data_IF_364751652149
#
_entry.id   IF_364751652149
#
_cell.length_a   1.000
_cell.length_b   1.000
_cell.length_c   1.000
_cell.angle_alpha   90.00
_cell.angle_beta   90.00
_cell.angle_gamma   90.00
#
_symmetry.space_group_name_H-M   'P 1'
#
loop_
_entity.id
_entity.type
_entity.pdbx_description
1 polymer ?
#
# COMPACT_ATOMS: atom_id res chain seq x y z
N UNK A 1 -21.34 4.55 38.27
CA UNK A 1 -22.59 4.46 37.18
C UNK A 1 -21.49 4.22 35.89
N UNK A 2 -21.26 3.10 35.53
CA UNK A 2 -20.19 2.29 34.68
C UNK A 2 -21.19 2.30 33.15
N UNK A 3 -20.60 3.05 32.64
CA UNK A 3 -21.09 2.85 30.99
C UNK A 3 -20.50 1.95 30.38
N UNK A 4 -21.38 0.42 30.38
CA UNK A 4 -21.00 -0.69 29.92
C UNK A 4 -21.03 -0.48 28.13
N UNK A 5 -19.69 0.03 27.92
CA UNK A 5 -19.52 -0.09 26.31
C UNK A 5 -19.98 -1.23 25.87
N UNK A 6 -21.33 -1.70 25.33
CA UNK A 6 -21.67 -2.52 24.65
C UNK A 6 -20.77 -3.12 23.82
N UNK A 7 -20.21 -4.37 24.05
CA UNK A 7 -19.18 -5.16 23.31
C UNK A 7 -21.06 -6.08 22.88
N UNK A 8 -21.25 -5.71 21.78
CA UNK A 8 -22.16 -6.41 21.34
C UNK A 8 -21.51 -8.01 20.32
N UNK A 9 -21.57 -9.00 20.76
CA UNK A 9 -20.56 -10.37 20.41
C UNK A 9 -21.56 -10.37 19.14
N UNK A 10 -23.06 -10.42 19.20
CA UNK A 10 -24.05 -10.68 17.98
C UNK A 10 -23.48 -10.13 16.77
N UNK A 11 -22.94 -8.65 17.02
CA UNK A 11 -22.89 -8.26 15.40
C UNK A 11 -21.42 -8.74 15.02
N UNK A 12 -20.08 -8.63 15.59
CA UNK A 12 -19.12 -9.50 15.13
C UNK A 12 -19.29 -10.94 14.59
N UNK A 13 -20.74 -11.70 15.12
CA UNK A 13 -20.67 -13.25 14.85
C UNK A 13 -21.64 -12.58 13.87
N UNK A 14 -22.42 -11.46 13.40
CA UNK A 14 -23.36 -11.85 11.95
C UNK A 14 -22.51 -11.26 11.20
N UNK A 15 -21.37 -10.59 10.89
CA UNK A 15 -20.19 -9.96 10.29
C UNK A 15 -19.57 -11.20 10.15
N UNK A 16 -18.94 -12.14 10.74
CA UNK A 16 -18.32 -12.98 10.38
C UNK A 16 -19.11 -14.12 9.39
N UNK A 17 -20.52 -14.38 9.39
CA UNK A 17 -20.92 -15.06 8.89
C UNK A 17 -21.36 -14.50 7.57
N UNK A 18 -21.36 -13.49 7.27
CA UNK A 18 -21.65 -12.35 5.98
C UNK A 18 -20.41 -12.45 5.39
N UNK A 19 -19.14 -12.36 6.21
CA UNK A 19 -17.31 -12.58 5.42
C UNK A 19 -17.83 -13.82 5.15
N UNK A 20 -17.51 -14.86 5.65
CA UNK A 20 -17.45 -16.72 5.74
C UNK A 20 -18.25 -16.44 4.19
N UNK A 21 -19.86 -16.26 4.13
CA UNK A 21 -20.60 -16.35 2.66
C UNK A 21 -20.19 -15.62 1.76
N UNK A 22 -19.15 -14.59 1.84
CA UNK A 22 -18.58 -14.04 1.05
C UNK A 22 -17.47 -15.18 0.25
N UNK A 23 -16.67 -15.45 1.41
CA UNK A 23 -15.20 -15.95 1.05
C UNK A 23 -15.55 -16.93 -0.12
N UNK A 24 -16.74 -18.34 0.44
CA UNK A 24 -17.27 -19.37 0.48
C UNK A 24 -18.03 -19.17 -1.29
N UNK A 25 -18.61 -18.11 -1.31
CA UNK A 25 -18.82 -17.81 -2.70
C UNK A 25 -17.62 -17.75 -3.29
N UNK A 26 -16.88 -16.57 -3.30
CA UNK A 26 -15.78 -16.26 -4.06
C UNK A 26 -14.92 -17.78 -4.49
N UNK A 27 -14.59 -17.95 -3.63
CA UNK A 27 -13.84 -19.97 -3.77
C UNK A 27 -15.01 -20.74 -4.07
N UNK A 28 -16.12 -20.66 -4.54
CA UNK A 28 -17.18 -21.74 -4.38
C UNK A 28 -17.06 -21.99 -6.18
N UNK A 29 -16.60 -20.71 -6.90
CA UNK A 29 -16.11 -21.22 -8.52
C UNK A 29 -15.02 -21.38 -9.08
N UNK A 30 -14.59 -22.62 -8.98
CA UNK A 30 -12.95 -23.21 -9.20
C UNK A 30 -12.66 -22.65 -10.39
N UNK A 31 -13.08 -22.27 -11.63
CA UNK A 31 -12.94 -22.12 -12.89
C UNK A 31 -11.84 -20.91 -13.09
N UNK A 32 -12.38 -19.60 -12.11
CA UNK A 32 -11.89 -18.28 -11.83
C UNK A 32 -10.40 -18.23 -10.75
N UNK A 33 -10.31 -19.50 -10.35
CA UNK A 33 -9.02 -20.04 -9.70
C UNK A 33 -8.30 -20.81 -10.80
N UNK A 34 -8.35 -21.17 -11.59
CA UNK A 34 -7.20 -22.54 -12.63
C UNK A 34 -6.44 -20.84 -13.15
N UNK A 35 -5.22 -21.01 -12.85
CA UNK A 35 -4.06 -20.33 -13.35
C UNK A 35 -4.26 -20.30 -14.77
N UNK A 36 -4.50 -18.66 -15.77
CA UNK A 36 -4.55 -18.80 -16.89
C UNK A 36 -2.90 -18.42 -17.08
N UNK A 37 -2.09 -18.74 -18.25
CA UNK A 37 -0.86 -18.10 -18.29
C UNK A 37 -0.66 -16.55 -18.09
N UNK A 38 -1.66 -16.67 -18.70
CA UNK A 38 -1.91 -14.46 -19.32
C UNK A 38 -2.27 -14.05 -17.38
N UNK A 39 -3.13 -14.83 -16.44
CA UNK A 39 -3.49 -14.20 -15.48
C UNK A 39 -3.19 -14.78 -14.26
N UNK A 40 -1.80 -15.43 -14.07
CA UNK A 40 -1.39 -16.47 -12.78
C UNK A 40 -1.02 -15.23 -12.05
N UNK A 41 -0.57 -13.82 -12.07
CA UNK A 41 -0.03 -13.33 -11.22
C UNK A 41 -1.61 -12.49 -10.70
N UNK A 42 -2.63 -12.12 -11.46
CA UNK A 42 -4.13 -11.66 -10.75
C UNK A 42 -4.22 -12.82 -10.03
N UNK A 43 -4.32 -13.74 -10.44
CA UNK A 43 -5.10 -15.25 -9.31
C UNK A 43 -4.21 -15.30 -7.96
N UNK A 44 -2.77 -15.02 -8.47
CA UNK A 44 -1.71 -14.99 -7.00
C UNK A 44 -2.21 -13.76 -6.01
N UNK A 45 -1.85 -12.66 -6.44
CA UNK A 45 -2.37 -11.89 -6.06
C UNK A 45 -3.75 -11.15 -5.25
N UNK A 46 -4.76 -12.38 -5.99
CA UNK A 46 -6.30 -12.17 -5.80
C UNK A 46 -6.49 -13.61 -4.39
N UNK A 47 -5.33 -14.27 -4.52
CA UNK A 47 -5.29 -15.69 -3.68
C UNK A 47 -4.88 -15.08 -2.22
N UNK A 48 -3.85 -14.28 -2.30
CA UNK A 48 -2.71 -13.06 -1.04
C UNK A 48 -3.95 -12.40 -0.54
N UNK A 49 -4.76 -11.29 -0.96
CA UNK A 49 -5.66 -10.47 -0.25
C UNK A 49 -6.98 -11.29 0.45
N UNK A 50 -7.35 -13.05 -0.63
CA UNK A 50 -7.99 -13.57 0.40
C UNK A 50 -7.53 -14.07 1.48
N UNK A 51 -5.94 -14.21 1.53
CA UNK A 51 -5.65 -14.83 2.69
C UNK A 51 -5.43 -13.77 3.70
N UNK A 52 -5.20 -12.89 3.29
CA UNK A 52 -5.01 -11.97 4.31
C UNK A 52 -6.45 -11.93 5.15
N UNK A 53 -7.40 -11.69 4.42
CA UNK A 53 -8.90 -11.62 4.79
C UNK A 53 -8.68 -12.87 6.00
N UNK A 54 -8.54 -13.92 5.04
CA UNK A 54 -8.42 -15.19 6.22
C UNK A 54 -7.67 -15.47 7.58
N UNK A 55 -6.75 -14.37 7.55
CA UNK A 55 -5.76 -14.19 8.22
C UNK A 55 -6.74 -13.22 10.18
N UNK A 56 -8.00 -12.21 9.51
CA UNK A 56 -8.47 -12.83 10.41
C UNK A 56 -9.09 -13.77 11.39
N UNK A 57 -9.25 -14.61 10.81
CA UNK A 57 -9.48 -15.93 11.32
C UNK A 57 -8.36 -16.57 12.83
N UNK A 58 -7.19 -16.05 12.65
CA UNK A 58 -6.14 -15.69 13.54
C UNK A 58 -6.19 -14.94 14.92
N UNK A 59 -7.51 -13.83 14.52
CA UNK A 59 -8.30 -13.14 15.84
C UNK A 59 -9.52 -14.00 16.10
N UNK A 60 -10.25 -14.54 15.37
CA UNK A 60 -11.23 -15.41 15.62
C UNK A 60 -10.63 -17.23 16.48
N UNK A 61 -9.64 -17.07 16.26
CA UNK A 61 -8.74 -18.45 17.14
C UNK A 61 -8.38 -18.30 18.34
N UNK A 62 -8.19 -16.64 18.72
CA UNK A 62 -8.14 -15.77 19.78
C UNK A 62 -9.18 -15.28 20.44
N UNK A 63 -9.94 -14.89 20.10
CA UNK A 63 -11.26 -14.58 20.69
C UNK A 63 -12.31 -16.28 20.91
N UNK A 64 -11.75 -17.95 19.89
CA UNK A 64 -12.46 -18.61 20.62
C UNK A 64 -11.56 -18.88 21.38
N UNK A 65 -10.40 -19.03 21.81
CA UNK A 65 -9.39 -19.46 23.02
C UNK A 65 -9.63 -18.79 24.05
N UNK A 66 -10.13 -17.70 23.99
CA UNK A 66 -11.05 -16.82 25.67
C UNK A 66 -12.26 -16.99 25.72
N UNK A 67 -12.99 -17.50 24.90
CA UNK A 67 -15.08 -17.92 24.77
C UNK A 67 -14.90 -19.58 25.17
N UNK A 68 -13.54 -19.99 24.77
CA UNK A 68 -14.19 -22.00 25.60
C UNK A 68 -13.56 -21.98 26.93
N UNK A 69 -12.98 -20.97 28.05
CA UNK A 69 -13.06 -20.89 29.22
C UNK A 69 -14.51 -20.57 29.77
N UNK A 70 -15.33 -20.04 29.43
CA UNK A 70 -16.58 -19.96 29.92
C UNK A 70 -17.82 -20.67 28.93
N UNK A 71 -17.92 -22.01 29.77
CA UNK A 71 -19.42 -22.87 29.46
C UNK A 71 -20.05 -23.16 28.03
N UNK A 72 -19.91 -24.59 27.75
CA UNK A 72 -20.59 -25.55 26.57
C UNK A 72 -21.85 -24.99 26.24
N UNK A 73 -22.00 -23.66 25.57
CA UNK A 73 -23.12 -22.88 24.93
C UNK A 73 -23.46 -23.85 23.49
N UNK A 74 -24.87 -24.13 22.81
CA UNK A 74 -25.21 -24.79 22.06
C UNK A 74 -24.97 -23.80 20.97
N UNK A 75 -24.41 -22.82 20.97
CA UNK A 75 -23.71 -21.83 20.02
C UNK A 75 -22.28 -22.16 19.12
N UNK A 76 -21.58 -23.26 20.25
CA UNK A 76 -20.19 -23.91 19.85
C UNK A 76 -20.17 -25.24 18.72
N UNK A 77 -21.87 -25.58 18.41
CA UNK A 77 -21.64 -26.56 16.89
C UNK A 77 -21.84 -25.69 16.44
N UNK A 78 -22.79 -24.84 16.32
CA UNK A 78 -22.63 -23.73 14.85
C UNK A 78 -20.99 -22.88 14.19
N UNK A 79 -20.21 -23.17 15.95
CA UNK A 79 -19.21 -22.04 15.71
C UNK A 79 -17.94 -23.41 15.30
N UNK A 80 -18.02 -24.47 15.28
CA UNK A 80 -17.44 -25.41 14.76
C UNK A 80 -17.77 -25.90 13.29
N UNK A 81 -18.54 -25.77 13.14
CA UNK A 81 -19.28 -25.63 11.60
C UNK A 81 -18.29 -24.30 10.72
N UNK A 82 -18.35 -23.26 11.52
CA UNK A 82 -18.38 -22.41 10.64
C UNK A 82 -16.07 -22.43 10.86
N UNK A 83 -15.75 -23.00 11.48
CA UNK A 83 -14.25 -23.42 11.88
C UNK A 83 -14.03 -23.95 11.17
N UNK A 84 -14.65 -25.56 10.82
CA UNK A 84 -14.32 -26.68 9.43
C UNK A 84 -14.30 -25.69 8.10
N UNK A 85 -15.65 -24.96 7.75
CA UNK A 85 -15.54 -24.45 6.39
C UNK A 85 -14.38 -23.37 6.30
N UNK A 86 -13.58 -23.05 7.33
CA UNK A 86 -12.68 -21.77 7.00
C UNK A 86 -11.54 -22.34 6.68
N UNK A 87 -11.30 -23.48 8.00
CA UNK A 87 -10.17 -24.62 7.63
C UNK A 87 -10.08 -24.98 6.14
N UNK A 88 -11.52 -25.10 5.38
CA UNK A 88 -11.65 -26.42 4.11
C UNK A 88 -10.97 -24.72 3.21
N UNK A 89 -11.11 -23.53 3.64
CA UNK A 89 -11.08 -22.50 2.52
C UNK A 89 -9.16 -22.24 2.53
N UNK A 90 -9.56 -22.03 4.02
CA UNK A 90 -7.76 -21.62 3.99
C UNK A 90 -6.74 -23.10 3.49
N UNK A 91 -7.38 -24.24 3.64
CA UNK A 91 -6.27 -24.75 2.88
C UNK A 91 -6.34 -25.05 1.20
N UNK A 92 -7.42 -24.77 0.80
CA UNK A 92 -7.61 -24.40 -0.75
C UNK A 92 -6.98 -23.32 -1.31
N UNK A 93 -6.60 -22.33 -0.30
CA UNK A 93 -6.16 -20.83 -0.74
C UNK A 93 -4.55 -20.98 -0.84
N UNK A 94 -4.31 -22.24 0.36
CA UNK A 94 -2.83 -22.37 0.27
C UNK A 94 -2.21 -23.11 -0.94
N UNK A 95 -3.03 -23.95 -1.15
CA UNK A 95 -3.13 -24.82 -2.47
C UNK A 95 -2.64 -24.43 -3.73
N UNK A 96 -4.07 -22.95 -3.94
CA UNK A 96 -3.59 -22.53 -5.35
C UNK A 96 -2.40 -21.39 -4.91
N UNK A 97 -2.30 -20.84 -3.50
CA UNK A 97 -1.48 -20.12 -3.58
C UNK A 97 0.45 -20.73 -3.73
N UNK A 98 0.33 -22.10 -3.75
CA UNK A 98 1.69 -23.11 -3.84
C UNK A 98 1.51 -23.25 -5.45
N UNK A 99 0.60 -23.64 -6.40
CA UNK A 99 0.28 -23.59 -7.59
C UNK A 99 0.60 -22.52 -8.15
N UNK A 100 0.37 -21.36 -7.98
CA UNK A 100 0.72 -20.00 -8.57
C UNK A 100 1.35 -18.70 -8.54
N UNK A 101 2.64 -19.66 -7.17
CA UNK A 101 3.99 -18.65 -6.94
C UNK A 101 4.74 -18.57 -7.90
N UNK A 102 4.55 -17.25 -8.43
CA UNK A 102 5.74 -17.28 -9.13
C UNK A 102 6.94 -17.48 -9.07
N UNK A 103 7.78 -18.47 -10.01
CA UNK A 103 9.04 -18.54 -9.93
C UNK A 103 9.81 -17.52 -9.59
N UNK A 104 10.52 -17.31 -8.70
CA UNK A 104 11.69 -16.08 -9.37
C UNK A 104 12.60 -16.21 -9.95
N UNK A 105 11.90 -15.49 -11.08
CA UNK A 105 13.00 -15.24 -12.72
C UNK A 105 13.87 -14.09 -11.90
N UNK A 106 14.80 -14.44 -11.71
CA UNK A 106 16.29 -13.59 -11.40
C UNK A 106 16.06 -12.04 -12.70
N UNK A 107 15.95 -11.38 -12.51
CA UNK A 107 15.88 -10.50 -13.72
C UNK A 107 17.74 -10.55 -14.03
N UNK A 108 18.16 -11.32 -14.98
CA UNK A 108 19.45 -11.46 -16.03
C UNK A 108 19.66 -9.75 -15.62
N UNK A 109 20.97 -9.81 -14.35
CA UNK A 109 21.89 -9.06 -14.06
C UNK A 109 22.67 -8.35 -15.41
N UNK A 110 21.86 -6.92 -15.29
CA UNK A 110 21.92 -5.91 -16.16
C UNK A 110 23.43 -5.31 -16.29
N UNK A 111 24.14 -5.14 -15.30
CA UNK A 111 26.04 -5.73 -14.99
C UNK A 111 26.55 -6.60 -16.05
N UNK A 112 25.64 -7.61 -16.61
CA UNK A 112 26.37 -8.83 -17.21
C UNK A 112 26.54 -8.36 -18.88
N UNK A 113 25.64 -7.30 -19.11
CA UNK A 113 25.59 -6.90 -20.79
C UNK A 113 26.55 -5.28 -21.04
N UNK A 114 26.70 -5.18 -19.80
CA UNK A 114 27.63 -3.39 -20.15
C UNK A 114 28.99 -3.97 -20.77
N UNK A 115 29.23 -3.77 -21.56
CA UNK A 115 30.48 -3.63 -22.52
C UNK A 115 31.57 -2.66 -21.44
N UNK A 116 32.27 -3.64 -20.99
CA UNK A 116 33.34 -3.87 -20.25
C UNK A 116 34.44 -2.49 -20.63
N UNK A 117 35.00 -1.36 -20.70
CA UNK A 117 35.53 -0.71 -21.09
C UNK A 117 37.40 -1.21 -21.08
N UNK A 118 37.49 -0.99 -22.84
CA UNK A 118 38.92 -1.38 -22.92
C UNK A 118 39.71 -0.23 -22.75
N UNK A 119 40.80 -1.24 -21.85
CA UNK A 119 42.10 -0.17 -21.29
C UNK A 119 42.65 0.69 -22.07
N UNK A 120 43.03 1.75 -22.13
CA UNK A 120 44.07 2.22 -23.15
C UNK A 120 45.32 1.95 -23.56
N UNK A 121 45.22 1.18 -24.46
CA UNK A 121 46.60 0.85 -24.85
C UNK A 121 47.87 1.76 -24.49
N UNK A 122 48.71 1.50 -23.28
CA UNK A 122 49.91 2.15 -23.47
C UNK A 122 50.70 1.96 -24.09
N UNK A 123 51.06 2.87 -25.06
CA UNK A 123 52.32 2.55 -26.29
C UNK A 123 53.63 2.87 -25.47
N UNK A 124 54.17 1.86 -25.01
CA UNK A 124 55.80 1.90 -24.75
C UNK A 124 56.44 3.16 -25.24
N UNK A 125 57.47 3.73 -24.32
CA UNK A 125 59.09 4.09 -24.44
C UNK A 125 59.48 3.98 -22.91
N UNK A 126 60.39 3.23 -22.72
CA UNK A 126 61.48 2.82 -21.98
C UNK A 126 62.66 3.18 -22.40
N UNK A 127 63.98 3.35 -22.09
CA UNK A 127 64.42 3.38 -20.56
C UNK A 127 65.28 4.33 -19.95
N UNK A 128 66.03 4.53 -18.60
CA UNK A 128 66.75 5.00 -18.20
C UNK A 128 66.81 6.90 -17.64
N UNK A 129 66.73 6.98 -16.46
CA UNK A 129 68.36 6.80 -15.73
C UNK A 129 67.88 7.44 -13.98
N UNK A 130 67.87 6.91 -13.20
CA UNK A 130 67.76 7.27 -11.40
C UNK A 130 68.11 8.64 -11.13
N UNK A 131 68.72 8.96 -9.67
CA UNK A 131 67.59 9.09 -8.57
C UNK A 131 67.64 10.49 -7.89
N UNK A 132 66.78 10.82 -6.80
CA UNK A 132 67.12 11.53 -5.57
C UNK A 132 65.99 12.21 -4.76
N UNK A 133 65.83 11.28 -3.61
CA UNK A 133 64.94 12.27 -2.12
C UNK A 133 64.62 13.47 -2.14
N UNK A 134 63.93 13.70 -1.38
CA UNK A 134 63.14 13.32 -0.86
C UNK A 134 61.42 14.57 -0.24
N UNK A 135 60.54 14.32 0.92
CA UNK A 135 60.09 15.50 1.13
C UNK A 135 58.43 16.06 1.18
N UNK A 136 57.38 15.86 1.86
CA UNK A 136 56.89 16.63 2.38
C UNK A 136 55.33 16.70 2.45
N UNK A 137 54.91 16.50 4.04
CA UNK A 137 53.53 16.19 4.02
C UNK A 137 52.79 17.67 3.25
N UNK A 138 51.16 17.08 2.72
CA UNK A 138 50.15 18.82 2.95
C UNK A 138 48.65 17.83 2.75
N UNK A 139 47.57 17.45 3.21
CA UNK A 139 46.49 18.20 4.11
C UNK A 139 45.57 18.88 3.18
N UNK A 140 44.47 18.62 2.75
CA UNK A 140 43.14 19.46 2.21
C UNK A 140 42.97 19.40 0.63
N UNK A 141 41.44 19.02 0.94
CA UNK A 141 40.40 19.73 0.35
C UNK A 141 39.61 18.95 -0.48
N UNK A 142 38.38 18.65 0.33
CA UNK A 142 36.71 18.00 -0.20
C UNK A 142 35.98 19.09 -1.32
N UNK A 143 35.40 19.40 -1.69
CA UNK A 143 34.88 20.17 -2.38
C UNK A 143 33.25 19.93 -1.98
N UNK A 144 32.95 20.98 -0.64
CA UNK A 144 31.55 21.35 -0.41
C UNK A 144 31.18 21.87 -1.36
N UNK A 145 29.59 21.48 -2.14
CA UNK A 145 28.69 22.37 -3.23
C UNK A 145 28.04 23.04 -2.55
N UNK A 146 27.70 24.47 -2.83
CA UNK A 146 27.12 25.42 -2.30
C UNK A 146 25.50 24.98 -2.32
N UNK A 147 24.69 24.88 -1.25
CA UNK A 147 22.78 25.57 -1.77
C UNK A 147 22.82 26.78 -1.24
N UNK A 148 22.54 27.38 -2.41
CA UNK A 148 22.43 28.94 -2.47
C UNK A 148 20.69 28.90 -2.97
N UNK A 149 19.93 29.23 -2.25
CA UNK A 149 18.71 30.65 -2.79
C UNK A 149 17.25 29.61 -3.26
N UNK A 150 16.69 29.54 -2.66
CA UNK A 150 15.20 30.00 -2.77
C UNK A 150 14.13 29.60 -1.73
N UNK A 151 14.31 30.20 -0.90
CA UNK A 151 13.38 30.79 0.32
C UNK A 151 12.59 31.58 0.10
N UNK A 152 11.26 30.98 -0.50
CA UNK A 152 10.10 32.12 -0.67
C UNK A 152 9.12 31.69 0.27
N UNK A 153 8.89 32.94 0.92
CA UNK A 153 7.78 32.42 2.59
C UNK A 153 6.48 32.40 1.83
N UNK A 154 5.66 31.60 3.19
CA UNK A 154 4.31 31.57 2.94
C UNK A 154 3.58 32.85 3.07
N UNK A 155 2.46 32.50 2.61
CA UNK A 155 1.72 34.45 2.77
C UNK A 155 0.46 33.68 4.45
N UNK A 156 0.61 34.89 4.63
CA UNK A 156 -0.10 35.16 6.06
C UNK A 156 -1.50 34.55 6.34
N UNK A 157 -1.84 33.83 7.50
CA UNK A 157 -3.29 33.35 7.63
C UNK A 157 -4.57 34.63 8.70
N UNK A 158 -4.89 35.70 7.86
CA UNK A 158 -5.93 36.32 9.18
C UNK A 158 -6.94 36.90 7.82
N UNK A 159 -8.00 36.22 8.56
CA UNK A 159 -9.81 37.26 8.45
C UNK A 159 -10.30 37.17 7.43
N UNK A 160 -10.78 35.61 7.43
CA UNK A 160 -12.53 35.22 7.24
C UNK A 160 -13.14 34.31 7.97
N UNK A 161 -14.46 35.04 8.68
CA UNK A 161 -15.22 34.37 9.65
C UNK A 161 -15.83 33.34 9.43
N UNK A 162 -16.46 32.30 10.48
CA UNK A 162 -17.36 31.11 10.72
C UNK A 162 -18.82 31.08 10.00
N UNK A 163 -19.13 31.28 8.77
CA UNK A 163 -20.78 30.89 8.23
C UNK A 163 -20.82 30.58 6.59
N UNK A 164 -20.19 29.33 6.14
CA UNK A 164 -20.92 28.61 5.29
C UNK A 164 -20.79 27.31 5.39
N UNK A 165 -20.67 26.66 6.23
CA UNK A 165 -21.21 25.13 6.46
C UNK A 165 -22.46 24.88 6.40
N UNK A 166 -23.13 25.29 4.41
CA UNK A 166 -24.05 24.88 4.50
C UNK A 166 -24.24 25.17 2.87
N UNK A 167 -23.82 24.50 1.79
CA UNK A 167 -24.06 24.32 0.83
C UNK A 167 -22.85 24.06 -0.45
N UNK A 168 -23.30 22.77 -0.63
CA UNK A 168 -22.33 21.96 -1.72
C UNK A 168 -21.54 20.77 -1.73
N UNK A 169 -22.49 19.78 -1.49
CA UNK A 169 -22.05 18.11 -1.59
C UNK A 169 -22.80 17.79 -2.80
N UNK A 170 -21.94 17.91 -3.83
CA UNK A 170 -22.48 16.80 -5.05
C UNK A 170 -22.46 15.16 -4.58
N UNK A 171 -23.24 14.25 -4.15
CA UNK A 171 -23.60 13.35 -4.26
C UNK A 171 -23.12 13.05 -5.53
N UNK A 172 -22.29 12.03 -5.85
CA UNK A 172 -21.76 11.42 -7.16
C UNK A 172 -21.04 10.02 -6.64
N UNK A 173 -22.18 8.72 -5.92
CA UNK A 173 -21.79 7.28 -6.94
C UNK A 173 -22.66 7.16 -7.98
N UNK A 174 -22.04 6.90 -8.86
CA UNK A 174 -22.46 5.76 -9.35
C UNK A 174 -23.02 4.35 -9.27
N UNK A 175 -24.06 4.09 -8.60
CA UNK A 175 -24.33 2.73 -8.44
C UNK A 175 -24.52 2.46 -10.21
N UNK A 176 -23.82 1.34 -10.62
CA UNK A 176 -23.73 0.74 -12.09
C UNK A 176 -24.66 -0.42 -11.62
N UNK A 177 -25.73 -0.82 -12.45
CA UNK A 177 -26.85 -2.07 -12.98
C UNK A 177 -27.06 -2.13 -14.23
N UNK A 178 -26.83 -2.95 -14.77
CA UNK A 178 -27.12 -2.94 -16.18
C UNK A 178 -28.51 -2.90 -17.06
N UNK A 179 -28.85 -2.31 -18.18
CA UNK A 179 -29.16 -3.62 -19.41
C UNK A 179 -29.31 -2.67 -20.83
N UNK A 180 -28.22 -2.51 -21.76
CA UNK A 180 -28.77 -2.59 -23.18
C UNK A 180 -27.22 -2.43 -23.29
N UNK A 181 -26.57 -3.06 -24.26
CA UNK A 181 -26.09 -3.14 -25.64
C UNK A 181 -26.80 -2.46 -26.48
N UNK A 182 -25.73 -1.41 -27.69
CA UNK A 182 -24.90 -2.04 -28.19
C UNK A 182 -24.07 -1.27 -28.65
N UNK A 183 -22.51 -1.69 -28.71
CA UNK A 183 -21.24 -1.30 -29.16
C UNK A 183 -20.92 -0.05 -29.87
N UNK A 184 -20.31 0.85 -29.29
CA UNK A 184 -19.83 2.18 -29.92
C UNK A 184 -18.98 2.33 -29.47
N UNK A 185 -17.34 2.05 -30.36
CA UNK A 185 -16.37 2.81 -30.62
C UNK A 185 -16.16 3.74 -29.18
N UNK A 186 -14.98 3.80 -28.16
CA UNK A 186 -14.23 4.60 -27.56
C UNK A 186 -12.67 4.09 -28.54
N UNK A 187 -12.95 5.46 -29.42
CA UNK A 187 -11.90 5.91 -30.09
C UNK A 187 -12.17 7.23 -30.74
N UNK A 188 -12.22 8.16 -29.94
CA UNK A 188 -12.51 9.88 -30.76
C UNK A 188 -11.53 10.58 -30.07
N UNK A 189 -10.50 11.29 -30.71
CA UNK A 189 -9.52 12.13 -30.09
C UNK A 189 -8.40 12.50 -30.67
N UNK A 190 -7.68 11.79 -31.67
CA UNK A 190 -6.32 12.03 -32.50
C UNK A 190 -6.89 12.96 -33.38
N UNK A 191 -6.75 13.86 -33.88
CA UNK A 191 -6.98 14.67 -35.26
C UNK A 191 -6.62 13.91 -36.22
N UNK A 192 -7.06 15.12 -37.65
CA UNK A 192 -7.14 14.27 -38.74
C UNK A 192 -5.89 13.86 -39.15
N UNK A 193 -5.99 12.52 -39.59
CA UNK A 193 -5.15 11.40 -40.36
C UNK A 193 -5.15 12.45 -41.59
N UNK A 194 -4.20 12.91 -42.40
CA UNK A 194 -3.93 13.29 -43.85
C UNK A 194 -4.14 11.96 -44.33
N UNK A 195 -5.18 11.58 -45.25
CA UNK A 195 -5.11 10.70 -45.81
C UNK A 195 -3.94 10.73 -47.46
N UNK A 196 -3.21 9.80 -47.44
CA UNK A 196 -1.96 10.04 -48.32
C UNK A 196 -2.69 9.59 -49.58
N UNK A 197 -2.88 10.66 -50.59
CA UNK A 197 -3.45 10.73 -52.00
C UNK A 197 -2.02 10.76 -52.91
N UNK A 198 -2.14 8.91 -53.35
CA UNK A 198 -1.19 8.92 -54.40
C UNK A 198 -1.20 9.43 -55.82
N UNK A 199 -0.06 10.67 -55.72
CA UNK A 199 -0.13 11.46 -56.99
C UNK A 199 0.78 10.45 -58.05
N UNK A 200 0.35 10.23 -59.27
CA UNK A 200 1.18 9.59 -60.25
C UNK A 200 1.51 10.45 -60.84
N UNK A 201 2.24 11.06 -61.20
CA UNK A 201 3.46 10.89 -62.79
C UNK A 201 4.05 12.42 -62.85
N UNK A 202 4.95 12.53 -63.26
CA UNK A 202 5.72 13.27 -64.02
C UNK A 202 6.80 13.97 -63.52
N UNK A 203 8.14 13.63 -63.72
CA UNK A 203 8.97 14.80 -63.89
C UNK A 203 9.12 16.01 -62.78
N UNK A 204 9.79 16.49 -61.94
CA UNK A 204 10.07 17.20 -61.36
C UNK A 204 10.86 17.15 -60.18
N UNK A 205 12.19 16.79 -59.80
CA UNK A 205 12.01 16.04 -58.53
C UNK A 205 13.18 16.54 -57.31
N UNK A 206 12.65 17.89 -57.67
CA UNK A 206 13.51 18.72 -56.50
C UNK A 206 12.53 20.13 -56.20
N UNK A 207 11.31 20.39 -56.40
CA UNK A 207 10.09 20.96 -55.50
C UNK A 207 9.10 20.16 -54.08
N UNK A 208 8.77 18.70 -54.76
CA UNK A 208 7.82 18.34 -54.22
C UNK A 208 8.80 17.62 -52.55
N UNK A 209 10.32 17.37 -52.82
CA UNK A 209 10.71 17.07 -51.42
C UNK A 209 10.72 18.36 -50.26
N UNK A 210 11.07 19.73 -50.80
CA UNK A 210 10.85 20.87 -49.71
C UNK A 210 9.45 20.60 -49.25
N UNK A 211 8.58 20.56 -49.98
CA UNK A 211 6.80 20.52 -49.62
C UNK A 211 6.50 19.45 -48.58
N UNK A 212 6.75 18.51 -49.20
CA UNK A 212 7.40 17.37 -47.92
C UNK A 212 7.62 17.54 -46.58
N UNK A 213 9.24 18.18 -46.61
CA UNK A 213 9.69 18.83 -45.61
C UNK A 213 9.14 19.50 -44.69
N UNK A 214 8.55 20.54 -45.37
CA UNK A 214 8.06 21.62 -44.82
C UNK A 214 6.25 21.18 -43.88
N UNK A 215 5.88 20.20 -44.61
CA UNK A 215 5.09 19.24 -43.78
C UNK A 215 5.19 18.59 -42.62
N UNK A 216 6.16 17.99 -43.16
CA UNK A 216 6.88 17.22 -41.56
C UNK A 216 7.12 18.28 -40.82
N UNK A 217 7.74 19.51 -40.70
CA UNK A 217 8.46 20.41 -40.22
C UNK A 217 6.95 20.71 -39.21
N UNK A 218 5.82 21.30 -39.72
CA UNK A 218 4.69 21.91 -39.43
C UNK A 218 4.09 20.58 -38.50
N UNK A 219 3.85 19.73 -38.93
CA UNK A 219 3.63 18.30 -37.61
C UNK A 219 4.49 18.29 -36.60
N UNK A 220 5.88 18.51 -36.70
CA UNK A 220 6.47 17.96 -35.79
C UNK A 220 6.42 19.45 -34.92
N UNK A 221 6.27 20.72 -35.01
CA UNK A 221 5.87 22.10 -34.45
C UNK A 221 4.35 21.79 -33.76
N UNK A 222 3.63 20.87 -34.21
CA UNK A 222 2.11 20.56 -33.28
C UNK A 222 2.50 19.78 -32.36
N UNK A 223 3.43 18.54 -32.60
CA UNK A 223 3.10 17.73 -31.91
C UNK A 223 4.18 17.80 -30.64
N UNK A 224 5.41 19.36 -30.92
CA UNK A 224 5.98 19.96 -29.47
C UNK A 224 5.34 20.55 -29.13
N UNK A 225 4.32 21.12 -29.74
CA UNK A 225 3.52 22.08 -28.75
C UNK A 225 2.61 21.19 -27.87
N UNK A 226 1.83 20.48 -28.72
CA UNK A 226 1.14 19.45 -27.89
C UNK A 226 1.95 18.67 -26.55
N UNK A 227 2.86 18.21 -26.53
CA UNK A 227 3.80 17.93 -25.42
C UNK A 227 4.25 18.94 -24.30
N UNK A 228 4.53 19.64 -25.07
CA UNK A 228 4.57 21.10 -23.95
C UNK A 228 3.73 20.97 -23.43
N UNK A 229 2.06 21.10 -23.65
CA UNK A 229 1.05 21.69 -23.17
C UNK A 229 0.34 20.69 -22.30
N UNK A 230 0.62 18.87 -22.61
CA UNK A 230 1.29 18.29 -21.78
C UNK A 230 1.70 18.02 -20.54
N UNK A 231 3.29 18.17 -20.45
CA UNK A 231 4.17 18.67 -19.85
C UNK A 231 3.54 19.81 -18.77
N UNK A 232 3.04 20.72 -19.07
CA UNK A 232 2.26 22.07 -18.23
C UNK A 232 1.47 21.53 -17.58
N UNK A 233 0.40 20.56 -18.03
CA UNK A 233 -0.86 20.17 -17.35
C UNK A 233 -0.19 19.15 -16.22
N UNK A 234 0.76 18.05 -16.56
CA UNK A 234 1.03 16.94 -15.67
C UNK A 234 1.50 17.75 -14.37
N UNK A 235 2.85 19.19 -14.75
CA UNK A 235 3.22 19.78 -13.81
C UNK A 235 1.89 20.49 -12.59
N UNK A 236 0.90 20.68 -13.23
CA UNK A 236 0.06 21.28 -12.49
C UNK A 236 -0.54 20.10 -11.60
N UNK A 237 -1.11 19.05 -12.46
CA UNK A 237 -1.30 17.93 -11.79
C UNK A 237 -0.48 17.73 -10.50
N UNK A 238 0.66 17.46 -10.64
CA UNK A 238 1.63 16.80 -9.86
C UNK A 238 1.67 18.22 -8.31
N UNK A 239 1.52 19.27 -8.59
CA UNK A 239 1.36 20.19 -7.72
C UNK A 239 0.48 20.20 -7.05
N UNK A 240 -0.75 19.49 -7.56
CA UNK A 240 -2.53 19.04 -6.48
C UNK A 240 -2.08 18.31 -6.17
N UNK A 241 -1.61 17.10 -6.67
CA UNK A 241 -1.35 15.85 -6.16
C UNK A 241 -0.55 16.06 -4.93
N UNK A 242 0.61 16.90 -5.10
CA UNK A 242 1.15 16.99 -3.64
C UNK A 242 0.45 17.65 -2.63
N UNK A 243 -0.31 19.10 -2.58
CA UNK A 243 -0.88 19.36 -2.14
C UNK A 243 -1.98 18.46 -1.40
N UNK A 244 -2.42 17.70 -1.75
CA UNK A 244 -3.53 16.61 -1.36
C UNK A 244 -2.76 15.86 -0.69
N UNK A 245 -1.27 14.53 -0.83
CA UNK A 245 -0.91 14.40 -0.19
C UNK A 245 -0.68 15.04 0.82
N UNK A 246 -0.12 16.16 1.03
CA UNK A 246 0.63 17.36 2.49
C UNK A 246 -0.56 16.83 2.89
N UNK A 247 -1.71 17.57 2.72
CA UNK A 247 -3.13 17.73 3.78
C UNK A 247 -3.81 16.04 4.27
N UNK A 248 -3.61 14.61 3.37
CA UNK A 248 -3.72 13.38 3.97
C UNK A 248 -2.60 13.19 4.71
N UNK A 249 -1.15 13.63 5.08
CA UNK A 249 -0.06 13.36 5.84
C UNK A 249 -0.40 14.18 7.19
N UNK A 250 -1.28 15.10 7.11
CA UNK A 250 -1.61 16.17 8.16
C UNK A 250 -2.77 15.19 9.23
N UNK A 251 -3.72 15.07 8.23
CA UNK A 251 -4.80 14.36 8.74
C UNK A 251 -4.67 12.63 9.32
N UNK A 252 -3.26 12.34 9.14
CA UNK A 252 -3.17 10.64 9.45
C UNK A 252 -2.27 11.27 10.80
N UNK A 253 -0.94 12.01 10.97
CA UNK A 253 -0.46 12.35 12.10
C UNK A 253 -1.47 13.17 12.47
N UNK A 254 -2.81 14.04 12.67
CA UNK A 254 -3.54 14.34 13.43
C UNK A 254 -4.09 12.95 13.99
N UNK A 255 -4.91 12.59 13.46
CA UNK A 255 -5.38 11.43 14.09
C UNK A 255 -4.67 9.94 14.79
N UNK A 256 -3.35 9.63 13.97
CA UNK A 256 -2.56 9.05 15.09
C UNK A 256 -2.04 9.51 16.22
N UNK A 257 -1.86 11.08 16.64
CA UNK A 257 -1.88 11.90 17.59
C UNK A 257 -2.81 11.60 18.72
N UNK A 258 -4.24 11.89 18.38
CA UNK A 258 -5.39 11.42 18.71
C UNK A 258 -5.66 9.94 19.31
N UNK A 259 -4.83 9.22 18.38
CA UNK A 259 -5.01 7.50 18.77
C UNK A 259 -4.06 7.17 20.12
N UNK A 260 -2.84 8.15 19.98
CA UNK A 260 -1.75 8.31 20.62
C UNK A 260 -2.13 8.30 22.16
N UNK A 261 -3.05 9.09 21.97
CA UNK A 261 -3.10 10.44 23.57
C UNK A 261 -4.65 9.17 23.90
N UNK A 262 -5.12 8.90 23.50
CA UNK A 262 -6.62 8.20 23.66
C UNK A 262 -5.86 7.06 24.39
N UNK A 263 -4.79 6.20 23.70
CA UNK A 263 -4.15 4.76 24.52
C UNK A 263 -3.58 5.28 25.68
N UNK A 264 -2.91 6.51 25.43
CA UNK A 264 -1.95 6.74 26.85
C UNK A 264 -3.04 6.80 27.75
N UNK A 265 -3.85 7.81 27.53
CA UNK A 265 -5.12 7.64 28.55
C UNK A 265 -5.83 6.65 29.27
N UNK A 266 -6.55 5.53 28.08
CA UNK A 266 -6.71 4.40 28.39
C UNK A 266 -5.80 3.20 29.14
N UNK A 267 -4.46 3.40 28.93
CA UNK A 267 -3.44 2.25 29.74
C UNK A 267 -3.32 3.44 31.29
N UNK A 268 -3.55 4.47 31.16
CA UNK A 268 -3.53 5.38 32.36
C UNK A 268 -4.81 5.05 33.68
N UNK A 269 -5.47 5.10 32.93
CA UNK A 269 -7.25 4.43 33.50
C UNK A 269 -7.26 2.50 33.37
N UNK A 270 -6.75 1.68 32.62
CA UNK A 270 -6.31 0.58 32.91
C UNK A 270 -5.53 0.27 34.14
N UNK A 271 -4.29 0.98 33.91
CA UNK A 271 -3.60 0.87 35.05
C UNK A 271 -3.66 0.94 36.71
N UNK A 272 -4.89 2.29 36.86
CA UNK A 272 -5.37 2.83 37.75
C UNK A 272 -6.18 1.73 38.50
N UNK A 273 -7.24 1.22 37.26
CA UNK A 273 -8.62 -0.15 38.12
C UNK A 273 -8.10 -1.53 38.18
N UNK A 274 -7.10 -1.51 37.78
CA UNK A 274 -6.26 -2.65 38.04
C UNK A 274 -5.49 -3.01 39.31
N UNK A 275 -4.59 -1.73 39.98
CA UNK A 275 -4.04 -1.61 40.89
C UNK A 275 -4.88 -2.31 42.32
N UNK A 276 -5.80 -1.85 42.29
CA UNK A 276 -6.65 -2.13 43.90
C UNK A 276 -7.21 -3.21 43.76
N UNK A 277 -7.63 -4.20 42.41
CA UNK A 277 -7.98 -5.92 42.42
C UNK A 277 -6.43 -6.12 42.89
N UNK A 278 -5.99 -6.02 42.75
CA UNK A 278 -4.26 -6.68 43.16
C UNK A 278 -3.99 -6.38 44.51
N UNK A 279 -4.55 -5.36 44.68
CA UNK A 279 -4.25 -5.13 46.25
C UNK A 279 -4.80 -5.99 47.09
N UNK A 280 -6.47 -6.07 46.65
CA UNK A 280 -6.78 -6.97 47.67
C UNK A 280 -7.15 -8.49 47.05
N UNK A 281 -6.64 -8.60 45.94
CA UNK A 281 -5.80 -10.02 45.81
C UNK A 281 -5.01 -10.47 46.41
N UNK A 282 -3.97 -9.37 47.12
CA UNK A 282 -3.16 -9.66 47.61
C UNK A 282 -3.61 -9.92 49.31
N UNK A 283 -4.75 -9.36 49.76
CA UNK A 283 -4.74 -9.53 51.18
C UNK A 283 -5.40 -10.71 51.67
N UNK A 284 -6.58 -11.46 50.48
CA UNK A 284 -6.67 -12.28 50.23
C UNK A 284 -5.80 -13.87 50.39
N UNK A 285 -4.64 -13.35 49.66
CA UNK A 285 -3.80 -14.53 49.84
C UNK A 285 -2.95 -14.66 51.02
N UNK A 286 -2.58 -13.35 51.43
CA UNK A 286 -2.18 -13.70 52.85
C UNK A 286 -3.01 -14.00 54.03
N UNK A 287 -4.02 -13.68 54.21
CA UNK A 287 -5.37 -14.51 55.54
C UNK A 287 -5.24 -16.00 54.75
N UNK A 288 -5.20 -16.36 53.75
CA UNK A 288 -4.84 -17.74 53.20
C UNK A 288 -3.76 -18.42 53.89
N UNK A 289 -2.87 -17.65 53.92
CA UNK A 289 -1.36 -18.10 54.18
C UNK A 289 -1.09 -18.18 55.33
N UNK A 290 -1.91 -17.44 55.94
CA UNK A 290 -1.94 -17.48 57.77
C UNK A 290 -2.39 -18.55 58.10
N UNK A 291 -4.34 -18.85 57.14
CA UNK A 291 -4.48 -19.91 57.99
C UNK A 291 -4.30 -20.87 57.77
N UNK A 292 -3.50 -21.35 56.67
CA UNK A 292 -2.91 -22.44 56.42
C UNK A 292 -1.43 -22.52 57.36
N UNK A 293 -1.20 -21.30 57.57
CA UNK A 293 -0.03 -21.98 59.12
C UNK A 293 -0.74 -22.10 60.40
N UNK A 294 -1.82 -21.41 60.33
CA UNK A 294 -2.69 -21.68 61.76
C UNK A 294 -2.85 -22.98 61.76
N UNK A 295 -3.81 -23.97 60.59
CA UNK A 295 -3.96 -25.50 60.40
C UNK A 295 -2.58 -26.34 60.63
N UNK A 296 -1.62 -25.52 59.91
CA UNK A 296 -0.18 -26.45 59.70
C UNK A 296 0.39 -26.47 61.56
N UNK A 297 -0.18 -25.72 62.34
CA UNK A 297 0.65 -25.78 63.48
C UNK A 297 -0.59 -26.50 64.75
N UNK A 298 -1.81 -26.47 64.70
CA UNK A 298 -2.41 -27.39 65.08
C UNK A 298 -2.71 -28.69 64.76
N UNK A 299 -1.80 -29.08 63.56
CA UNK A 299 -1.97 -30.25 62.55
C UNK A 299 -0.74 -30.68 63.32
N UNK A 300 0.74 -30.03 63.49
CA UNK A 300 2.16 -30.35 63.76
C UNK A 300 2.11 -30.85 65.56
N UNK A 301 1.52 -29.78 65.50
CA UNK A 301 1.29 -29.75 67.68
C UNK A 301 0.57 -30.83 68.20
#
# INVERSE_FOLDING_TARGET
MYSECGYEPQHDEVNLVRLLRRLEKSVADPQEWRPNAMQTLDVWLKSQMTLQASGCSLILSNVYRLVDDLDPSPNHIKLNDTKIKLDRIDTFLKDVQKACKPSPTQPTSLLASLPIPEPPEEKGISPAEQPSSPRTQSLLAEPSVSTVGLTISPPDPEGISPSLITAALPSLLPLSAAEAAPTSAFSHGLGPTPTSRKVAGGSGGGATSMAIQEELSSQLELMAQQLKRNAIHFSTSLANDKAVVEAAQEKLESNYDAMQSQRTKLKSHSSKSSSTTWLVTGIILVVVLLFMLMVSVIRFS
#
